data_IF_825935708673
#
_entry.id   IF_825935708673
#
_cell.length_a   1.000
_cell.length_b   1.000
_cell.length_c   1.000
_cell.angle_alpha   90.00
_cell.angle_beta   90.00
_cell.angle_gamma   90.00
#
_symmetry.space_group_name_H-M   'P 1'
#
loop_
_entity.id
_entity.type
_entity.pdbx_description
1 polymer ?
#
# COMPACT_ATOMS: atom_id res chain seq x y z
N UNK A 1 7.03 -17.44 36.00
CA UNK A 1 6.87 -18.03 34.85
C UNK A 1 6.18 -16.39 34.35
N UNK A 2 7.36 -15.99 33.37
CA UNK A 2 6.79 -14.66 32.27
C UNK A 2 5.89 -15.13 31.55
N UNK A 3 5.01 -14.83 31.20
CA UNK A 3 3.52 -14.94 30.11
C UNK A 3 4.42 -14.50 29.42
N UNK A 4 5.06 -14.89 27.98
CA UNK A 4 5.96 -14.62 26.89
C UNK A 4 4.87 -14.77 26.17
N UNK A 5 4.14 -13.10 25.92
CA UNK A 5 3.10 -13.43 24.44
C UNK A 5 4.22 -13.09 23.28
N UNK A 6 4.12 -14.22 22.44
CA UNK A 6 4.51 -14.28 21.35
C UNK A 6 3.55 -13.82 20.47
N UNK A 7 4.04 -12.57 19.68
CA UNK A 7 3.79 -11.66 18.63
C UNK A 7 4.20 -12.41 17.58
N UNK A 8 3.03 -13.03 16.65
CA UNK A 8 3.26 -13.26 15.57
C UNK A 8 3.79 -12.09 14.42
N UNK A 9 4.94 -11.77 14.32
CA UNK A 9 5.27 -11.02 13.37
C UNK A 9 5.49 -11.42 11.75
N UNK A 10 5.47 -13.37 11.78
CA UNK A 10 5.48 -13.31 10.07
C UNK A 10 4.20 -13.75 9.48
N UNK A 11 3.08 -13.30 10.37
CA UNK A 11 1.49 -13.33 9.89
C UNK A 11 0.94 -12.48 9.84
N UNK A 12 1.93 -10.85 10.45
CA UNK A 12 1.88 -9.60 10.20
C UNK A 12 2.33 -9.28 8.72
N UNK A 13 3.38 -9.65 8.88
CA UNK A 13 4.21 -9.85 7.35
C UNK A 13 3.60 -10.04 5.62
N UNK A 14 2.80 -11.13 6.08
CA UNK A 14 2.11 -11.89 5.32
C UNK A 14 1.13 -11.12 4.68
N UNK A 15 0.58 -10.64 5.74
CA UNK A 15 -1.07 -9.76 5.37
C UNK A 15 -0.66 -8.62 4.76
N UNK A 16 0.53 -7.58 5.38
CA UNK A 16 1.24 -7.03 4.69
C UNK A 16 1.83 -6.88 3.14
N UNK A 17 2.05 -8.05 3.12
CA UNK A 17 2.55 -7.96 1.25
C UNK A 17 1.19 -8.42 0.70
N UNK A 18 0.43 -8.85 1.10
CA UNK A 18 -0.66 -9.14 0.66
C UNK A 18 -1.42 -7.95 0.20
N UNK A 19 -1.55 -6.56 1.31
CA UNK A 19 -2.03 -5.68 1.18
C UNK A 19 -1.38 -4.94 0.55
N UNK A 20 0.16 -5.07 -0.26
CA UNK A 20 1.32 -4.30 -0.68
C UNK A 20 0.67 -5.01 -2.22
N UNK A 21 0.43 -5.91 -2.75
CA UNK A 21 0.07 -6.63 -4.11
C UNK A 21 -0.93 -6.29 -4.67
N UNK A 22 -2.31 -6.22 -2.96
CA UNK A 22 -3.37 -5.57 -3.20
C UNK A 22 -3.70 -3.89 -3.96
N UNK A 23 -3.12 -3.32 -3.26
CA UNK A 23 -2.82 -1.91 -3.26
C UNK A 23 -2.10 -1.53 -5.15
N UNK A 24 -1.33 -2.26 -5.54
CA UNK A 24 -1.23 -2.36 -6.68
C UNK A 24 -2.13 -3.02 -7.66
N UNK A 25 -2.38 -3.65 -7.47
CA UNK A 25 -3.51 -4.30 -8.19
C UNK A 25 -4.37 -2.98 -8.26
N UNK A 26 -4.68 -2.48 -7.59
CA UNK A 26 -6.15 -1.42 -7.45
C UNK A 26 -5.72 0.06 -8.29
N UNK A 27 -4.29 0.11 -8.19
CA UNK A 27 -3.78 1.17 -8.63
C UNK A 27 -3.82 1.01 -10.50
N UNK A 28 -3.79 0.01 -10.65
CA UNK A 28 -3.73 -0.42 -12.36
C UNK A 28 -4.85 -0.32 -12.38
N UNK A 29 -6.34 -1.14 -11.59
CA UNK A 29 -7.63 -1.02 -12.31
C UNK A 29 -7.66 0.49 -12.04
N UNK A 30 -7.54 1.49 -11.40
CA UNK A 30 -8.23 2.65 -11.14
C UNK A 30 -7.30 3.59 -12.38
N UNK A 31 -6.41 3.18 -12.45
CA UNK A 31 -5.43 4.41 -13.62
C UNK A 31 -6.20 3.73 -15.00
N UNK A 32 -6.59 2.81 -15.18
CA UNK A 32 -7.04 1.91 -16.21
C UNK A 32 -8.92 2.40 -16.93
N UNK A 33 -9.53 2.77 -15.84
CA UNK A 33 -10.28 3.34 -15.91
C UNK A 33 -10.59 4.78 -16.17
N UNK A 34 -10.06 5.48 -14.77
CA UNK A 34 -9.85 6.87 -15.13
C UNK A 34 -9.41 7.04 -16.65
N UNK A 35 -8.29 6.62 -17.24
CA UNK A 35 -7.50 6.57 -18.87
C UNK A 35 -9.09 6.00 -19.70
N UNK A 36 -9.76 5.29 -19.51
CA UNK A 36 -11.17 5.19 -20.45
C UNK A 36 -12.13 6.21 -20.46
N UNK A 37 -12.39 6.86 -19.03
CA UNK A 37 -13.16 7.34 -19.13
C UNK A 37 -13.02 8.65 -20.09
N UNK A 38 -11.41 9.07 -19.69
CA UNK A 38 -10.56 10.44 -20.59
C UNK A 38 -11.11 9.84 -22.30
N UNK A 39 -10.79 9.08 -22.12
CA UNK A 39 -10.67 8.36 -23.85
C UNK A 39 -12.45 8.47 -24.05
N UNK A 40 -13.28 8.17 -23.44
CA UNK A 40 -14.74 8.04 -23.91
C UNK A 40 -15.06 9.68 -24.16
N UNK A 41 -14.61 10.93 -23.47
CA UNK A 41 -14.30 11.79 -23.94
C UNK A 41 -13.48 13.15 -24.79
N UNK A 42 -12.76 11.52 -25.29
CA UNK A 42 -12.25 12.55 -25.84
C UNK A 42 -12.34 13.38 -27.39
N UNK A 43 -13.58 12.89 -27.96
CA UNK A 43 -13.66 13.04 -29.29
C UNK A 43 -14.99 14.57 -29.27
N UNK A 44 -15.43 14.31 -28.02
CA UNK A 44 -16.32 15.55 -27.67
C UNK A 44 -15.49 17.12 -27.23
N UNK A 45 -16.61 17.92 -27.17
CA UNK A 45 -15.95 19.45 -27.34
C UNK A 45 -16.95 20.33 -26.46
N UNK A 46 -16.35 21.71 -25.65
CA UNK A 46 -16.97 22.07 -24.79
C UNK A 46 -15.92 22.74 -23.66
N UNK A 47 -16.25 23.68 -23.23
CA UNK A 47 -16.01 24.11 -21.90
C UNK A 47 -16.15 23.06 -20.58
N UNK A 48 -17.77 22.55 -20.67
CA UNK A 48 -17.59 21.63 -19.49
C UNK A 48 -17.12 20.37 -19.69
N UNK A 49 -17.15 19.60 -21.00
CA UNK A 49 -16.10 18.10 -21.18
C UNK A 49 -15.03 18.77 -21.04
N UNK A 50 -14.02 19.93 -21.10
CA UNK A 50 -12.63 19.82 -21.30
C UNK A 50 -12.11 20.30 -19.64
N UNK A 51 -13.56 21.15 -18.99
CA UNK A 51 -13.21 20.84 -17.36
C UNK A 51 -13.37 19.54 -16.67
N UNK A 52 -14.49 18.67 -17.52
CA UNK A 52 -14.75 17.19 -16.65
C UNK A 52 -13.45 16.68 -17.62
N UNK A 53 -12.71 16.80 -17.82
CA UNK A 53 -11.41 15.97 -18.88
C UNK A 53 -10.14 16.72 -17.36
N UNK A 54 -10.17 17.76 -17.34
CA UNK A 54 -9.31 18.24 -16.30
C UNK A 54 -9.43 17.64 -14.82
N UNK A 55 -10.55 17.68 -14.50
CA UNK A 55 -10.99 16.61 -13.21
C UNK A 55 -10.51 15.27 -12.93
N UNK A 56 -11.27 14.53 -14.27
CA UNK A 56 -10.66 12.80 -14.33
C UNK A 56 -8.77 13.32 -14.20
N UNK A 57 -8.23 13.81 -14.91
CA UNK A 57 -6.56 14.03 -14.90
C UNK A 57 -6.04 13.94 -13.47
N UNK A 58 -6.76 15.41 -12.41
CA UNK A 58 -6.68 15.22 -10.96
C UNK A 58 -6.81 14.41 -10.58
N UNK A 59 -7.88 13.81 -10.34
CA UNK A 59 -8.07 12.22 -9.74
C UNK A 59 -7.76 11.19 -9.95
N UNK A 60 -7.16 11.06 -11.44
CA UNK A 60 -6.35 9.89 -11.27
C UNK A 60 -5.15 9.92 -10.65
N UNK A 61 -4.57 11.64 -10.58
CA UNK A 61 -3.27 11.39 -10.23
C UNK A 61 -3.28 11.45 -8.40
N UNK A 62 -4.57 11.83 -7.67
CA UNK A 62 -4.97 12.06 -6.48
C UNK A 62 -4.73 10.64 -5.99
N UNK A 63 -5.53 8.99 -6.93
CA UNK A 63 -5.83 8.21 -6.84
C UNK A 63 -4.19 7.35 -6.72
N UNK A 64 -3.59 7.71 -7.81
CA UNK A 64 -2.24 7.30 -7.41
C UNK A 64 -0.97 7.50 -6.51
N UNK A 65 -1.22 8.68 -6.13
CA UNK A 65 -0.46 9.59 -5.10
C UNK A 65 -0.84 8.68 -3.45
N UNK A 66 -2.68 8.51 -3.49
CA UNK A 66 -3.06 7.53 -2.20
C UNK A 66 -2.54 6.03 -2.62
N UNK A 67 -2.53 5.63 -3.41
CA UNK A 67 -2.24 4.16 -3.53
C UNK A 67 -0.47 4.15 -3.51
N UNK A 68 0.25 5.05 -3.88
CA UNK A 68 1.57 4.92 -3.19
C UNK A 68 1.80 5.16 -2.01
N UNK A 69 0.98 6.04 -1.17
CA UNK A 69 1.54 5.91 -0.07
C UNK A 69 0.85 5.33 0.84
N UNK A 70 -0.11 4.50 0.66
CA UNK A 70 -0.63 3.16 1.22
C UNK A 70 0.59 1.93 0.76
N UNK A 71 1.09 2.18 0.25
CA UNK A 71 2.08 0.95 -0.54
C UNK A 71 3.26 1.25 0.63
N UNK A 72 3.83 2.87 0.69
CA UNK A 72 4.83 2.93 1.29
C UNK A 72 4.74 3.02 3.34
N UNK A 73 3.05 3.19 3.56
CA UNK A 73 3.13 2.76 4.79
C UNK A 73 2.76 1.08 5.20
N UNK A 74 2.42 0.35 4.44
CA UNK A 74 2.49 -0.90 4.55
C UNK A 74 3.79 -1.02 4.42
N UNK A 75 5.09 -0.98 3.38
CA UNK A 75 6.23 -1.25 3.40
C UNK A 75 7.38 -1.03 4.90
N UNK A 76 6.03 -0.04 5.57
CA UNK A 76 7.10 0.55 7.05
C UNK A 76 6.83 -0.06 7.61
N UNK A 77 5.09 -0.76 8.00
CA UNK A 77 5.07 -1.90 8.73
C UNK A 77 5.75 -3.21 8.63
N UNK A 78 5.83 -3.94 7.45
CA UNK A 78 7.11 -4.85 7.03
C UNK A 78 8.46 -4.42 7.96
N UNK A 79 8.83 -3.51 7.59
CA UNK A 79 10.19 -3.06 8.16
C UNK A 79 9.98 -3.14 9.75
N UNK A 80 8.96 -2.54 9.78
CA UNK A 80 8.69 -2.92 11.89
C UNK A 80 8.69 -3.96 12.41
N UNK A 81 7.70 -4.95 11.96
CA UNK A 81 8.10 -6.30 11.72
C UNK A 81 9.15 -7.40 12.28
N UNK A 82 10.06 -6.76 10.67
CA UNK A 82 10.84 -7.74 10.74
C UNK A 82 12.13 -7.26 11.90
N UNK A 83 11.95 -6.03 12.22
CA UNK A 83 12.98 -5.44 13.33
C UNK A 83 12.49 -6.29 14.50
N UNK A 84 11.18 -6.12 14.62
CA UNK A 84 11.24 -6.68 16.04
C UNK A 84 11.20 -8.36 16.14
N UNK A 85 11.13 -9.00 15.02
CA UNK A 85 11.41 -10.28 14.61
C UNK A 85 12.68 -10.61 14.81
N UNK A 86 13.88 -9.92 14.87
CA UNK A 86 15.44 -10.17 14.97
C UNK A 86 15.60 -9.45 16.10
N UNK A 87 14.84 -8.44 17.05
CA UNK A 87 15.06 -8.27 18.27
C UNK A 87 14.78 -9.42 19.14
N UNK A 88 13.78 -9.92 18.83
CA UNK A 88 13.22 -11.29 19.79
C UNK A 88 14.35 -12.34 19.61
N UNK A 89 14.92 -12.77 18.80
CA UNK A 89 16.02 -13.72 17.98
C UNK A 89 16.83 -13.63 18.65
N UNK A 90 17.27 -12.11 18.81
CA UNK A 90 18.37 -11.50 19.36
C UNK A 90 18.77 -11.41 20.86
N UNK A 91 17.51 -10.95 21.69
CA UNK A 91 17.33 -11.30 22.81
C UNK A 91 17.12 -12.37 23.40
N UNK A 92 16.40 -13.40 22.90
CA UNK A 92 16.50 -14.68 23.04
C UNK A 92 17.88 -15.30 23.19
N UNK A 93 18.33 -15.41 22.40
CA UNK A 93 20.05 -16.11 22.22
C UNK A 93 20.47 -15.69 23.51
N UNK A 94 21.01 -13.99 23.86
CA UNK A 94 21.80 -13.59 24.93
C UNK A 94 21.00 -13.95 26.46
N UNK A 95 19.84 -14.17 26.71
CA UNK A 95 19.05 -15.05 27.62
C UNK A 95 19.74 -16.53 28.14
N UNK A 96 19.61 -16.78 26.96
CA UNK A 96 19.74 -18.18 26.57
C UNK A 96 21.31 -18.85 27.19
N UNK A 97 22.63 -17.87 27.46
CA UNK A 97 23.61 -17.94 27.45
C UNK A 97 24.09 -16.90 28.58
N UNK A 98 23.00 -17.14 29.68
CA UNK A 98 23.62 -17.03 30.83
C UNK A 98 23.22 -18.05 32.22
#
# INVERSE_FOLDING_TARGET
MTNNIHVNMDGVVSIVDTTISDINEMQNEVNTAYSSLINSLSDASGEEVDALREQLETENNLAIALCNTLAKFSESIRFAASEFTELDSTGASQMGNK
#
